data_IF_217996011620
#
_entry.id   IF_217996011620
#
_cell.length_a   1.000
_cell.length_b   1.000
_cell.length_c   1.000
_cell.angle_alpha   90.00
_cell.angle_beta   90.00
_cell.angle_gamma   90.00
#
_symmetry.space_group_name_H-M   'P 1'
#
loop_
_entity.id
_entity.type
_entity.pdbx_description
1 polymer ?
#
# COMPACT_ATOMS: atom_id res chain seq x y z
N UNK A 1 37.85 26.99 44.31
CA UNK A 1 37.34 26.60 42.59
C UNK A 1 37.71 25.03 42.06
N UNK A 2 38.88 24.72 42.70
CA UNK A 2 39.60 22.97 42.50
C UNK A 2 38.56 21.88 42.79
N UNK A 3 38.20 21.73 43.57
CA UNK A 3 36.80 20.86 44.13
C UNK A 3 35.70 20.99 43.45
N UNK A 4 34.97 22.34 42.97
CA UNK A 4 33.63 22.49 42.30
C UNK A 4 34.16 21.91 40.62
N UNK A 5 35.43 21.89 40.19
CA UNK A 5 35.91 21.62 38.91
C UNK A 5 35.97 20.11 38.79
N UNK A 6 36.31 19.60 39.55
CA UNK A 6 36.44 17.82 39.95
C UNK A 6 35.19 17.35 40.16
N UNK A 7 34.47 17.68 40.61
CA UNK A 7 32.93 17.60 40.75
C UNK A 7 32.28 17.60 38.91
N UNK A 8 32.33 18.51 38.96
CA UNK A 8 31.25 18.82 37.67
C UNK A 8 32.44 17.67 36.69
N UNK A 9 33.37 17.56 36.68
CA UNK A 9 34.18 16.43 35.54
C UNK A 9 33.71 15.12 35.74
N UNK A 10 33.57 14.68 37.48
CA UNK A 10 32.96 13.36 37.56
C UNK A 10 31.45 13.47 37.02
N UNK A 11 30.54 14.42 37.03
CA UNK A 11 29.76 14.11 37.22
C UNK A 11 29.06 14.00 35.59
N UNK A 12 30.02 15.02 34.60
CA UNK A 12 30.07 14.74 32.87
C UNK A 12 30.35 13.44 32.28
N UNK A 13 31.65 13.36 33.56
CA UNK A 13 32.21 11.70 33.03
C UNK A 13 30.84 10.83 33.07
N UNK A 14 30.52 10.55 34.86
CA UNK A 14 29.65 9.59 35.05
C UNK A 14 28.02 9.92 33.74
N UNK A 15 27.73 11.21 33.71
CA UNK A 15 26.50 10.87 32.71
C UNK A 15 26.79 10.24 30.82
N UNK A 16 28.11 10.75 30.47
CA UNK A 16 28.68 10.50 29.35
C UNK A 16 28.78 8.95 29.75
N UNK A 17 28.94 8.22 30.58
CA UNK A 17 29.27 6.97 30.69
C UNK A 17 27.63 6.49 30.46
N UNK A 18 26.88 7.03 31.56
CA UNK A 18 25.63 6.18 31.09
C UNK A 18 24.61 6.31 30.33
N UNK A 19 24.73 7.79 29.04
CA UNK A 19 24.09 7.83 27.76
C UNK A 19 24.78 6.40 26.91
N UNK A 20 26.53 6.25 27.22
CA UNK A 20 27.26 5.67 26.22
C UNK A 20 26.63 4.21 26.23
N UNK A 21 26.54 3.74 27.88
CA UNK A 21 26.02 2.53 28.08
C UNK A 21 24.24 2.41 27.67
N UNK A 22 23.52 2.80 27.86
CA UNK A 22 22.16 3.34 27.19
C UNK A 22 22.01 2.76 25.66
N UNK A 23 22.79 3.92 25.14
CA UNK A 23 23.23 3.73 23.53
C UNK A 23 23.61 2.29 23.44
N UNK A 24 24.60 1.60 23.57
CA UNK A 24 25.07 0.26 23.46
C UNK A 24 24.09 -0.79 23.75
N UNK A 25 23.22 -0.57 25.06
CA UNK A 25 21.98 -1.53 25.98
C UNK A 25 20.68 -1.84 24.20
N UNK A 26 20.86 -0.55 23.78
CA UNK A 26 19.61 0.04 23.13
C UNK A 26 19.77 -0.98 21.55
N UNK A 27 21.52 -0.96 21.53
CA UNK A 27 21.66 -1.64 19.58
C UNK A 27 21.63 -2.57 20.36
N UNK A 28 21.90 -3.63 21.13
CA UNK A 28 22.28 -4.76 21.23
C UNK A 28 20.72 -5.25 21.86
N UNK A 29 19.85 -4.71 21.95
CA UNK A 29 18.73 -4.95 22.28
C UNK A 29 17.41 -4.85 21.11
N UNK A 30 18.25 -4.11 19.90
CA UNK A 30 17.40 -4.01 18.81
C UNK A 30 17.94 -5.21 18.02
N UNK A 31 19.33 -5.79 18.18
CA UNK A 31 19.79 -6.73 17.52
C UNK A 31 18.84 -7.91 18.23
N UNK A 32 18.69 -8.23 19.45
CA UNK A 32 18.04 -9.51 20.40
C UNK A 32 16.88 -9.84 20.08
N UNK A 33 15.97 -8.66 19.72
CA UNK A 33 14.69 -8.17 19.48
C UNK A 33 14.15 -8.78 17.94
N UNK A 34 14.99 -8.42 16.87
CA UNK A 34 15.10 -9.22 16.23
C UNK A 34 15.44 -10.54 15.55
N UNK A 35 16.31 -11.26 16.75
CA UNK A 35 16.98 -12.46 16.62
C UNK A 35 15.58 -13.47 17.56
N UNK A 36 14.63 -12.58 18.64
CA UNK A 36 13.98 -13.74 19.24
C UNK A 36 12.70 -13.52 18.77
N UNK A 37 12.71 -12.73 17.65
CA UNK A 37 11.13 -13.16 16.68
C UNK A 37 11.60 -13.92 16.00
N UNK A 38 12.48 -14.87 15.91
CA UNK A 38 13.09 -15.47 14.75
C UNK A 38 12.86 -16.95 15.29
N UNK A 39 13.09 -16.83 16.56
CA UNK A 39 12.79 -18.30 17.67
C UNK A 39 11.25 -18.58 17.73
N UNK A 40 10.87 -18.37 16.64
CA UNK A 40 9.20 -19.01 17.24
C UNK A 40 9.38 -20.71 17.29
N UNK A 41 9.20 -21.79 18.25
CA UNK A 41 9.03 -22.80 18.43
C UNK A 41 8.14 -23.54 17.76
N UNK A 42 8.08 -24.67 16.97
CA UNK A 42 6.93 -25.67 16.30
C UNK A 42 5.57 -25.97 17.06
N UNK A 43 4.54 -26.09 16.36
CA UNK A 43 3.29 -26.06 17.12
C UNK A 43 3.00 -26.78 17.96
N UNK A 44 3.71 -27.50 18.06
CA UNK A 44 3.29 -28.45 19.50
C UNK A 44 4.08 -28.12 20.52
N UNK A 45 4.96 -27.16 20.50
CA UNK A 45 5.69 -26.60 21.54
C UNK A 45 4.64 -25.83 22.24
N UNK A 46 4.14 -25.01 21.47
CA UNK A 46 3.33 -23.70 21.68
C UNK A 46 1.89 -24.18 22.63
N UNK A 47 1.43 -24.50 22.12
CA UNK A 47 -0.40 -25.68 23.22
C UNK A 47 0.54 -26.25 24.41
N UNK A 48 1.42 -26.65 24.48
CA UNK A 48 1.65 -27.56 25.55
C UNK A 48 2.68 -26.12 26.51
N UNK A 49 3.17 -25.12 26.07
CA UNK A 49 3.97 -24.41 26.69
C UNK A 49 3.37 -22.72 27.12
N UNK A 50 2.13 -22.69 26.73
CA UNK A 50 0.96 -21.60 26.91
C UNK A 50 0.30 -21.46 28.26
N UNK A 51 0.22 -22.98 28.72
CA UNK A 51 -0.67 -23.89 29.88
C UNK A 51 -2.04 -23.58 29.58
N UNK A 52 -2.69 -23.44 28.17
CA UNK A 52 -3.85 -22.66 27.45
C UNK A 52 -4.16 -21.46 27.60
N UNK A 53 -3.17 -20.89 27.33
CA UNK A 53 -2.94 -19.11 27.52
C UNK A 53 -3.16 -18.62 25.94
N UNK A 54 -2.78 -19.25 24.92
CA UNK A 54 -2.90 -18.97 23.82
C UNK A 54 -3.40 -17.54 23.49
N UNK A 55 -4.25 -17.21 23.16
CA UNK A 55 -5.04 -16.02 23.28
C UNK A 55 -4.32 -14.86 23.65
N UNK A 56 -3.74 -15.03 24.92
CA UNK A 56 -3.32 -14.05 25.84
C UNK A 56 -1.88 -13.98 24.86
N UNK A 57 -0.97 -14.47 24.65
CA UNK A 57 0.53 -14.55 23.64
C UNK A 57 0.09 -14.41 22.64
N UNK A 58 -0.96 -14.51 21.73
CA UNK A 58 -1.48 -13.55 20.17
C UNK A 58 -1.69 -12.09 20.61
N UNK A 59 -1.86 -11.99 21.77
CA UNK A 59 -2.03 -10.59 22.46
C UNK A 59 -0.85 -9.95 22.01
N UNK A 60 0.26 -10.51 22.85
CA UNK A 60 1.33 -10.09 23.16
C UNK A 60 2.37 -10.00 21.54
N UNK A 61 2.11 -11.40 20.92
CA UNK A 61 2.48 -11.29 19.63
C UNK A 61 2.08 -10.06 19.19
N UNK A 62 0.89 -9.64 18.86
CA UNK A 62 0.08 -8.87 18.14
C UNK A 62 0.78 -7.21 18.33
N UNK A 63 1.16 -6.99 19.71
CA UNK A 63 1.93 -5.98 20.09
C UNK A 63 3.40 -5.51 19.57
N UNK A 64 3.75 -6.74 19.58
CA UNK A 64 5.17 -6.86 19.07
C UNK A 64 4.95 -6.68 17.56
N UNK A 65 3.26 -7.55 16.85
CA UNK A 65 3.84 -7.46 15.43
C UNK A 65 3.24 -5.61 14.87
N UNK A 66 2.58 -4.97 15.84
CA UNK A 66 2.40 -3.72 15.23
C UNK A 66 3.54 -2.51 15.35
N UNK A 67 4.39 -3.53 16.62
CA UNK A 67 5.83 -2.38 16.95
C UNK A 67 6.72 -2.58 15.91
N UNK A 68 6.70 -3.97 15.22
CA UNK A 68 7.82 -4.19 14.63
C UNK A 68 7.33 -3.58 12.95
N UNK A 69 6.20 -3.30 12.80
CA UNK A 69 5.52 -2.71 11.26
C UNK A 69 5.95 -1.40 11.28
N UNK A 70 5.54 -0.64 12.52
CA UNK A 70 5.89 0.92 12.75
C UNK A 70 7.14 1.15 12.96
N UNK A 71 8.54 0.31 13.41
CA UNK A 71 9.94 0.34 13.33
C UNK A 71 9.81 0.18 12.04
N UNK A 72 9.69 -1.22 10.96
CA UNK A 72 10.19 -1.00 9.29
C UNK A 72 9.72 0.31 8.60
N UNK A 73 8.32 0.61 8.96
CA UNK A 73 7.29 1.91 8.47
C UNK A 73 8.54 2.83 8.58
N UNK A 74 9.19 3.31 9.88
CA UNK A 74 10.01 4.28 9.97
C UNK A 74 11.87 4.28 9.47
N UNK A 75 12.10 2.83 8.77
CA UNK A 75 13.35 2.28 8.69
C UNK A 75 13.38 2.05 7.08
N UNK A 76 13.97 0.76 6.93
CA UNK A 76 13.96 0.14 5.45
C UNK A 76 12.98 -0.15 4.72
N UNK A 77 11.81 0.19 5.56
CA UNK A 77 10.42 -0.61 4.71
C UNK A 77 10.28 -2.06 4.47
N UNK A 78 10.68 -3.00 5.17
CA UNK A 78 11.06 -4.56 4.85
C UNK A 78 10.92 -4.99 5.72
N UNK A 79 9.30 -5.76 5.48
CA UNK A 79 8.41 -6.41 6.38
C UNK A 79 8.83 -8.01 6.38
N UNK A 80 9.55 -8.53 6.20
CA UNK A 80 10.49 -9.63 5.90
C UNK A 80 9.31 -10.79 7.25
N UNK A 81 9.56 -10.23 8.05
CA UNK A 81 9.31 -11.09 9.24
C UNK A 81 7.61 -10.63 9.09
N UNK A 82 6.81 -10.02 8.55
CA UNK A 82 4.93 -10.08 8.90
C UNK A 82 4.42 -10.81 8.64
N UNK A 83 4.57 -11.74 7.05
CA UNK A 83 3.52 -12.48 7.11
C UNK A 83 3.98 -14.20 8.55
N UNK A 84 5.19 -14.48 8.97
CA UNK A 84 5.77 -15.17 10.23
C UNK A 84 4.85 -14.75 11.19
N UNK A 85 4.39 -13.74 11.35
CA UNK A 85 4.58 -13.04 12.65
C UNK A 85 2.84 -13.21 12.38
N UNK A 86 2.20 -12.90 10.95
CA UNK A 86 0.71 -12.90 11.00
C UNK A 86 0.21 -14.15 11.63
N UNK A 87 0.94 -14.97 10.56
CA UNK A 87 0.43 -16.45 10.77
C UNK A 87 0.66 -17.33 12.05
N UNK A 88 1.44 -16.70 12.73
CA UNK A 88 1.51 -17.56 14.02
C UNK A 88 0.67 -16.91 15.25
N UNK A 89 0.01 -16.13 15.59
CA UNK A 89 -0.92 -15.14 15.76
C UNK A 89 -2.32 -15.29 15.80
N UNK A 90 -2.41 -15.59 13.95
CA UNK A 90 -4.03 -16.17 13.86
C UNK A 90 -3.94 -17.60 13.94
N UNK A 91 -2.77 -18.06 14.11
CA UNK A 91 -2.92 -19.69 14.71
C UNK A 91 -3.10 -20.10 16.13
N UNK A 92 -2.77 -19.09 17.02
CA UNK A 92 -2.69 -19.02 18.20
C UNK A 92 -4.28 -18.39 18.49
N UNK A 93 -4.67 -17.83 18.55
CA UNK A 93 -6.26 -17.41 17.87
C UNK A 93 -6.82 -17.38 17.11
N UNK A 94 -6.93 -18.20 16.76
CA UNK A 94 -8.17 -18.45 15.04
C UNK A 94 -9.18 -17.14 15.27
N UNK A 95 -9.58 -16.83 16.48
CA UNK A 95 -10.96 -15.61 16.49
C UNK A 95 -10.33 -14.47 16.40
N UNK A 96 -8.94 -14.39 16.62
CA UNK A 96 -8.48 -12.52 16.85
C UNK A 96 -8.94 -12.03 15.75
N UNK A 97 -10.22 -11.54 15.01
CA UNK A 97 -10.49 -10.62 14.25
C UNK A 97 -9.40 -9.61 13.71
N UNK A 98 -9.22 -8.92 14.64
CA UNK A 98 -8.34 -7.22 14.66
C UNK A 98 -6.81 -7.91 14.04
N UNK A 99 -6.60 -9.01 14.47
CA UNK A 99 -5.28 -9.62 13.56
C UNK A 99 -5.13 -10.25 12.04
N UNK A 100 -6.19 -10.29 11.66
CA UNK A 100 -6.76 -10.55 10.70
C UNK A 100 -6.86 -9.47 9.55
N UNK A 101 -7.68 -8.70 10.23
CA UNK A 101 -8.15 -8.00 9.66
C UNK A 101 -7.16 -6.52 9.72
N UNK A 102 -6.24 -6.29 10.39
CA UNK A 102 -5.40 -5.16 10.39
C UNK A 102 -3.85 -6.01 9.90
N UNK A 103 -3.63 -7.75 10.09
CA UNK A 103 -2.53 -7.96 9.28
C UNK A 103 -2.88 -8.03 8.01
N UNK A 104 -3.98 -8.25 7.08
CA UNK A 104 -4.60 -8.08 5.77
C UNK A 104 -4.38 -6.66 5.46
N UNK A 105 -4.52 -5.90 6.09
CA UNK A 105 -4.00 -4.16 5.81
C UNK A 105 -2.70 -4.06 5.79
N UNK A 106 -2.01 -4.71 6.61
CA UNK A 106 -0.86 -4.37 6.36
C UNK A 106 -0.03 -5.41 5.19
N UNK A 107 -0.50 -6.25 5.19
CA UNK A 107 0.07 -7.00 3.67
C UNK A 107 -0.10 -6.43 2.58
N UNK A 108 -1.44 -5.64 2.14
CA UNK A 108 -2.08 -4.72 1.25
C UNK A 108 -1.34 -3.77 1.24
N UNK A 109 -1.07 -3.12 2.48
CA UNK A 109 -0.44 -1.51 2.11
C UNK A 109 0.90 -1.40 2.02
N UNK A 110 1.46 -2.27 3.53
CA UNK A 110 2.62 -1.65 3.86
C UNK A 110 3.76 -2.63 2.69
N UNK A 111 2.92 -4.37 2.46
CA UNK A 111 4.05 -5.34 1.94
C UNK A 111 3.78 -5.10 0.57
N UNK A 112 2.63 -5.07 0.17
CA UNK A 112 1.98 -4.40 -1.36
C UNK A 112 1.97 -6.07 -1.81
N UNK A 113 1.43 -6.84 -0.97
CA UNK A 113 1.11 -8.41 -1.22
C UNK A 113 -0.47 -8.96 -1.17
N UNK A 114 -1.37 -8.10 -2.51
CA UNK A 114 -3.01 -8.01 -2.06
C UNK A 114 -3.27 -9.75 -2.35
N UNK A 115 -2.36 -10.96 -2.41
CA UNK A 115 -2.62 -12.01 -2.60
C UNK A 115 -2.74 -12.51 -1.21
N UNK A 116 -1.39 -12.10 -0.69
CA UNK A 116 -1.19 -13.16 0.91
C UNK A 116 -2.50 -12.10 2.13
N UNK A 117 -2.29 -10.72 1.66
CA UNK A 117 -3.33 -10.33 2.27
C UNK A 117 -5.09 -10.77 2.15
N UNK A 118 -5.34 -11.22 0.99
CA UNK A 118 -7.10 -11.88 0.95
C UNK A 118 -7.01 -12.91 1.00
N UNK A 119 -5.38 -13.80 1.15
CA UNK A 119 -5.60 -15.07 1.73
C UNK A 119 -6.07 -14.95 3.15
N UNK A 120 -5.13 -14.33 3.73
CA UNK A 120 -4.98 -14.10 5.40
C UNK A 120 -6.81 -13.90 5.63
N UNK A 121 -7.28 -12.52 4.83
CA UNK A 121 -8.55 -12.23 5.59
C UNK A 121 -9.71 -13.35 5.26
N UNK A 122 -9.56 -14.28 4.01
CA UNK A 122 -10.14 -15.15 4.13
C UNK A 122 -10.04 -16.31 4.97
N UNK A 123 -8.88 -16.68 5.16
CA UNK A 123 -8.72 -17.56 6.50
C UNK A 123 -9.49 -17.38 7.83
N UNK A 124 -9.43 -16.40 7.81
CA UNK A 124 -10.46 -15.23 9.34
C UNK A 124 -11.79 -15.73 9.10
N UNK A 125 -12.06 -15.21 7.72
CA UNK A 125 -13.64 -15.64 7.70
C UNK A 125 -13.96 -16.78 7.83
N UNK A 126 -13.31 -18.27 7.88
CA UNK A 126 -13.95 -19.83 8.13
C UNK A 126 -14.01 -19.92 9.77
N UNK A 127 -13.39 -19.01 10.55
CA UNK A 127 -13.33 -18.74 11.88
C UNK A 127 -13.99 -18.21 12.57
N UNK A 128 -14.34 -16.70 12.25
CA UNK A 128 -15.19 -15.43 12.12
C UNK A 128 -16.07 -14.90 11.17
N UNK A 129 -17.66 -16.01 10.74
CA UNK A 129 -17.80 -15.89 10.07
C UNK A 129 -19.24 -14.45 10.32
N UNK A 130 -19.20 -14.11 11.69
CA UNK A 130 -20.07 -12.74 11.84
C UNK A 130 -19.18 -11.76 11.49
N UNK A 131 -17.84 -11.52 11.58
CA UNK A 131 -17.40 -10.97 11.00
C UNK A 131 -17.54 -9.93 9.47
N UNK A 132 -18.02 -8.59 9.61
CA UNK A 132 -17.92 -7.72 8.83
C UNK A 132 -17.01 -7.09 7.82
N UNK A 133 -15.78 -7.02 8.65
CA UNK A 133 -14.63 -6.56 8.76
C UNK A 133 -13.44 -6.94 7.75
N UNK A 134 -13.76 -8.40 7.69
CA UNK A 134 -12.75 -9.13 7.04
C UNK A 134 -12.96 -9.19 5.56
N UNK A 135 -14.70 -9.04 5.02
CA UNK A 135 -14.97 -9.31 3.60
C UNK A 135 -14.77 -8.01 3.09
N UNK A 136 -15.22 -6.81 4.02
CA UNK A 136 -14.88 -5.34 3.96
C UNK A 136 -13.43 -5.10 3.41
N UNK A 137 -12.79 -5.67 4.17
CA UNK A 137 -11.20 -5.61 3.84
C UNK A 137 -10.47 -6.42 2.68
N UNK A 138 -11.21 -7.41 2.08
CA UNK A 138 -11.14 -7.90 0.67
C UNK A 138 -11.43 -6.99 -0.18
N UNK A 139 -12.90 -6.59 -0.06
CA UNK A 139 -13.54 -5.84 -1.19
C UNK A 139 -12.89 -4.33 -1.33
N UNK A 140 -11.99 -4.12 -0.18
CA UNK A 140 -11.12 -2.52 -0.54
C UNK A 140 -10.10 -3.35 -1.35
N UNK A 141 -9.61 -4.38 -1.12
CA UNK A 141 -8.41 -4.22 -1.64
C UNK A 141 -8.68 -4.89 -2.93
N UNK A 142 -9.88 -5.48 -3.54
CA UNK A 142 -10.11 -5.66 -4.89
C UNK A 142 -10.58 -4.01 -5.89
N UNK A 143 -11.59 -3.35 -4.87
CA UNK A 143 -11.13 -1.95 -5.49
C UNK A 143 -9.76 -1.14 -5.83
N UNK A 144 -9.45 -1.26 -4.69
CA UNK A 144 -8.52 0.10 -4.67
C UNK A 144 -7.22 -0.43 -5.35
N UNK A 145 -6.81 -1.50 -5.35
CA UNK A 145 -5.67 -2.35 -5.20
C UNK A 145 -5.05 -3.49 -7.30
N UNK A 146 -6.15 -3.84 -6.80
CA UNK A 146 -6.65 -4.50 -8.09
C UNK A 146 -7.26 -3.63 -9.34
N UNK A 147 -8.19 -3.14 -8.90
CA UNK A 147 -9.46 -1.68 -9.64
C UNK A 147 -10.20 -3.08 -10.39
N UNK A 148 -10.49 -4.17 -9.80
CA UNK A 148 -11.59 -5.25 -9.68
C UNK A 148 -12.77 -4.26 -8.91
N UNK A 149 -13.54 -3.85 -9.97
CA UNK A 149 -14.78 -3.64 -9.44
C UNK A 149 -15.99 -4.72 -9.07
N UNK A 150 -15.52 -6.07 -9.89
CA UNK A 150 -17.04 -6.86 -9.82
C UNK A 150 -16.24 -7.81 -8.51
N UNK A 151 -15.10 -8.42 -8.73
CA UNK A 151 -14.51 -8.98 -7.34
C UNK A 151 -15.03 -8.26 -6.15
N UNK A 152 -14.59 -6.72 -6.22
CA UNK A 152 -15.05 -5.72 -5.33
C UNK A 152 -16.56 -5.82 -4.87
N UNK A 153 -17.38 -5.44 -5.41
CA UNK A 153 -18.53 -5.21 -5.15
C UNK A 153 -19.38 -6.69 -4.78
N UNK A 154 -18.60 -7.88 -5.12
CA UNK A 154 -19.38 -9.12 -4.80
C UNK A 154 -18.54 -8.91 -2.95
N UNK A 155 -17.56 -9.18 -2.52
CA UNK A 155 -17.19 -9.16 -1.16
C UNK A 155 -17.75 -7.92 -0.87
N UNK A 156 -18.05 -6.69 -0.90
CA UNK A 156 -18.72 -5.31 -0.26
C UNK A 156 -20.69 -5.90 0.03
N UNK A 157 -20.70 -6.72 -0.88
CA UNK A 157 -22.63 -7.20 -0.90
C UNK A 157 -22.41 -8.19 0.28
N UNK A 158 -21.17 -9.16 0.47
CA UNK A 158 -20.80 -10.23 1.50
C UNK A 158 -21.06 -9.26 2.39
N UNK A 159 -19.78 -8.26 2.59
CA UNK A 159 -19.94 -7.45 3.82
C UNK A 159 -20.93 -6.86 4.75
N UNK A 160 -21.98 -6.58 4.04
CA UNK A 160 -23.08 -5.38 3.90
C UNK A 160 -24.11 -6.40 4.26
N UNK A 161 -24.42 -7.65 4.59
CA UNK A 161 -25.02 -8.95 4.49
C UNK A 161 -24.49 -10.10 5.51
N UNK A 162 -23.18 -9.69 6.39
CA UNK A 162 -22.51 -10.06 7.55
C UNK A 162 -22.46 -9.35 9.03
N UNK A 163 -23.50 -10.14 9.69
CA UNK A 163 -23.06 -9.58 11.12
C UNK A 163 -23.96 -8.20 11.39
N UNK A 164 -23.50 -7.17 11.85
CA UNK A 164 -23.24 -5.82 12.17
C UNK A 164 -23.23 -5.06 11.67
N UNK A 165 -22.74 -4.61 9.98
CA UNK A 165 -22.15 -3.52 9.34
C UNK A 165 -22.82 -2.74 9.92
N UNK A 166 -21.59 -1.42 9.94
CA UNK A 166 -21.96 0.07 10.01
C UNK A 166 -22.79 0.48 9.06
N UNK A 167 -23.52 1.12 8.96
CA UNK A 167 -24.91 1.93 7.64
C UNK A 167 -23.58 2.40 5.97
N UNK A 168 -22.56 2.66 6.61
CA UNK A 168 -21.60 2.99 5.54
C UNK A 168 -21.34 1.90 4.77
N UNK A 169 -21.07 1.16 5.39
CA UNK A 169 -20.80 -0.23 4.57
C UNK A 169 -22.02 -1.17 4.07
N UNK A 170 -23.47 -0.88 4.39
CA UNK A 170 -24.03 -0.93 3.68
C UNK A 170 -25.12 -0.11 2.39
N UNK A 171 -24.70 1.09 2.53
CA UNK A 171 -24.83 2.24 1.75
C UNK A 171 -23.91 1.95 0.14
N UNK A 172 -22.54 2.09 0.71
CA UNK A 172 -21.51 1.13 -0.30
C UNK A 172 -21.59 0.17 -0.91
N UNK A 173 -22.12 -0.96 -0.57
CA UNK A 173 -22.56 -1.95 -0.97
C UNK A 173 -23.53 -1.93 -1.69
N UNK A 174 -24.22 -0.91 -1.76
CA UNK A 174 -25.85 -0.60 -2.34
C UNK A 174 -25.25 0.61 -3.68
N UNK A 175 -24.18 1.17 -3.64
CA UNK A 175 -23.53 2.39 -4.32
C UNK A 175 -23.13 1.72 -5.67
N UNK A 176 -22.20 0.61 -4.95
CA UNK A 176 -21.13 -0.62 -5.97
C UNK A 176 -22.23 -1.08 -6.84
N UNK A 177 -23.62 -1.95 -6.29
CA UNK A 177 -24.35 -2.69 -7.10
C UNK A 177 -25.31 -1.68 -8.04
N UNK A 178 -25.60 -0.56 -7.85
CA UNK A 178 -26.28 0.52 -8.81
C UNK A 178 -25.10 1.19 -9.90
N UNK A 179 -24.21 1.87 -9.35
CA UNK A 179 -23.00 1.81 -10.12
C UNK A 179 -22.28 0.81 -10.86
N UNK A 180 -21.97 0.82 -12.61
CA UNK A 180 -21.47 0.41 -13.22
C UNK A 180 -19.92 0.98 -13.03
N UNK A 181 -19.79 2.48 -12.70
CA UNK A 181 -18.29 3.12 -12.69
C UNK A 181 -17.41 3.37 -11.66
N UNK A 182 -16.89 2.26 -11.63
CA UNK A 182 -15.81 2.47 -10.51
C UNK A 182 -14.91 3.96 -10.58
N UNK A 183 -15.01 4.78 -11.13
CA UNK A 183 -14.23 6.32 -11.18
C UNK A 183 -15.62 7.48 -9.77
N UNK A 184 -16.69 6.75 -9.67
CA UNK A 184 -17.24 7.59 -8.94
C UNK A 184 -17.74 7.07 -7.46
N UNK A 185 -17.47 5.64 -7.15
CA UNK A 185 -17.03 4.81 -5.86
C UNK A 185 -16.19 5.45 -5.37
N UNK A 186 -14.89 5.26 -6.12
CA UNK A 186 -13.53 6.29 -5.73
C UNK A 186 -13.84 7.28 -5.13
N UNK A 187 -14.38 8.08 -5.68
CA UNK A 187 -15.01 9.48 -5.60
C UNK A 187 -15.52 9.96 -4.39
N UNK A 188 -16.61 9.20 -3.62
CA UNK A 188 -17.12 8.91 -2.71
C UNK A 188 -16.57 8.28 -1.43
N UNK A 189 -15.42 7.51 -1.65
CA UNK A 189 -14.28 7.20 -0.32
C UNK A 189 -13.68 8.50 0.08
N UNK A 190 -13.20 8.59 -0.97
CA UNK A 190 -11.88 9.84 -0.95
C UNK A 190 -12.50 10.99 -0.31
N UNK A 191 -13.96 11.55 -0.28
CA UNK A 191 -14.43 12.11 -0.17
C UNK A 191 -14.96 12.22 0.95
N UNK A 192 -15.41 11.10 1.86
CA UNK A 192 -15.54 10.66 3.09
C UNK A 192 -14.08 10.51 4.19
N UNK A 193 -13.30 10.23 3.45
CA UNK A 193 -11.83 10.50 4.19
C UNK A 193 -11.57 11.46 4.65
N UNK A 194 -11.59 12.64 3.79
CA UNK A 194 -11.30 14.41 3.97
C UNK A 194 -12.00 14.48 5.03
N UNK A 195 -13.79 14.44 4.77
CA UNK A 195 -14.27 14.55 6.02
C UNK A 195 -14.30 14.43 7.80
N UNK A 196 -14.07 13.02 7.46
CA UNK A 196 -13.81 11.82 8.72
C UNK A 196 -12.37 12.06 9.05
N UNK A 197 -11.56 12.50 8.75
CA UNK A 197 -10.16 12.11 9.41
C UNK A 197 -9.60 13.24 10.20
N UNK A 198 -9.06 12.97 11.01
CA UNK A 198 -8.40 14.21 11.96
C UNK A 198 -6.65 13.93 12.25
N UNK A 199 -6.14 12.93 10.84
CA UNK A 199 -4.64 13.06 10.32
C UNK A 199 -4.98 14.14 8.80
N UNK A 200 -3.72 14.87 9.57
CA UNK A 200 -3.78 15.93 8.38
C UNK A 200 -3.21 15.46 7.24
N UNK A 201 -2.00 14.91 7.15
CA UNK A 201 -1.48 14.15 6.15
C UNK A 201 -1.72 13.25 4.89
N UNK A 202 -3.04 12.18 5.94
CA UNK A 202 -3.89 11.62 5.75
C UNK A 202 -5.31 12.41 4.47
N UNK A 203 -5.60 13.50 5.02
CA UNK A 203 -6.40 14.14 4.11
C UNK A 203 -5.74 15.09 3.02
N UNK A 204 -4.25 15.16 3.00
CA UNK A 204 -3.87 15.91 2.03
C UNK A 204 -3.91 14.66 1.26
N UNK A 205 -3.40 13.59 1.50
CA UNK A 205 -3.60 12.24 0.62
C UNK A 205 -4.71 12.26 -0.13
N UNK A 206 -5.89 12.16 0.66
CA UNK A 206 -7.25 11.73 -0.09
C UNK A 206 -7.35 13.09 -1.15
N UNK A 207 -6.99 14.24 -0.57
CA UNK A 207 -7.45 15.17 -1.59
C UNK A 207 -6.90 15.00 -3.09
N UNK A 208 -5.00 14.78 -2.64
CA UNK A 208 -4.86 14.63 -4.01
C UNK A 208 -5.13 13.61 -4.83
N UNK A 209 -5.54 12.35 -3.91
CA UNK A 209 -5.98 10.94 -5.08
C UNK A 209 -7.39 11.29 -6.01
N UNK A 210 -8.19 12.38 -4.60
CA UNK A 210 -9.50 12.92 -5.80
C UNK A 210 -9.35 13.48 -6.74
N UNK A 211 -7.78 14.22 -6.66
CA UNK A 211 -8.05 14.86 -7.77
C UNK A 211 -7.56 14.24 -9.36
N UNK A 212 -6.55 13.63 -8.99
CA UNK A 212 -6.26 12.05 -9.89
C UNK A 212 -7.54 11.11 -10.18
N UNK A 213 -8.77 11.08 -9.50
CA UNK A 213 -10.28 10.46 -10.06
C UNK A 213 -10.58 11.39 -11.19
N UNK A 214 -10.71 12.54 -11.39
CA UNK A 214 -10.96 13.53 -11.38
C UNK A 214 -10.62 13.64 -12.74
N UNK A 215 -9.23 13.85 -12.56
CA UNK A 215 -8.23 14.01 -14.01
C UNK A 215 -8.20 12.78 -15.32
N UNK A 216 -8.67 11.39 -14.24
CA UNK A 216 -8.84 10.31 -14.89
C UNK A 216 -9.57 10.41 -16.06
N UNK A 217 -11.09 11.20 -15.21
CA UNK A 217 -12.27 11.25 -15.75
C UNK A 217 -12.66 12.19 -16.95
N UNK A 218 -11.77 13.21 -17.06
CA UNK A 218 -11.55 14.66 -18.29
C UNK A 218 -10.61 13.67 -19.34
N UNK A 219 -9.83 12.65 -18.87
CA UNK A 219 -9.10 11.49 -20.00
C UNK A 219 -9.87 10.89 -20.78
N UNK A 220 -10.60 10.20 -19.81
CA UNK A 220 -11.92 9.59 -20.55
C UNK A 220 -12.41 10.39 -21.27
N UNK A 221 -12.84 11.60 -20.80
CA UNK A 221 -13.96 12.49 -21.91
C UNK A 221 -13.49 12.75 -23.18
N UNK A 222 -12.20 13.24 -23.13
CA UNK A 222 -11.42 13.71 -24.29
C UNK A 222 -11.13 12.83 -24.97
N UNK A 223 -10.77 11.22 -24.62
CA UNK A 223 -10.45 10.36 -25.02
C UNK A 223 -11.93 9.76 -25.97
N UNK A 224 -13.20 10.14 -25.58
CA UNK A 224 -14.40 9.96 -26.46
C UNK A 224 -14.25 11.15 -27.73
N UNK A 225 -13.90 12.38 -27.31
CA UNK A 225 -14.01 13.61 -28.08
C UNK A 225 -12.88 13.23 -29.18
N UNK A 226 -11.76 12.54 -28.55
CA UNK A 226 -10.65 12.39 -29.69
C UNK A 226 -11.56 11.48 -31.17
N UNK A 227 -11.58 10.08 -30.55
CA UNK A 227 -12.82 9.07 -31.19
C UNK A 227 -13.51 9.49 -32.27
N UNK A 228 -14.83 10.85 -31.68
CA UNK A 228 -15.79 10.74 -32.36
C UNK A 228 -15.39 11.90 -33.21
N UNK A 229 -13.90 12.62 -33.20
CA UNK A 229 -13.31 13.46 -34.38
C UNK A 229 -12.58 12.69 -35.40
N UNK A 230 -11.77 11.18 -34.71
CA UNK A 230 -11.34 9.98 -35.78
C UNK A 230 -12.49 9.86 -36.97
N UNK A 231 -14.26 9.45 -36.13
CA UNK A 231 -14.75 8.53 -36.96
C UNK A 231 -15.41 9.98 -37.93
N UNK A 232 -15.38 11.23 -37.67
CA UNK A 232 -15.61 12.46 -38.77
C UNK A 232 -14.95 12.68 -39.75
N UNK A 233 -13.49 12.89 -39.32
CA UNK A 233 -12.70 12.97 -40.20
C UNK A 233 -11.79 12.05 -41.02
N UNK A 234 -11.47 10.99 -40.31
CA UNK A 234 -11.02 9.75 -40.77
C UNK A 234 -9.80 9.94 -40.78
N UNK A 235 -9.06 10.94 -39.65
CA UNK A 235 -7.55 10.77 -39.69
C UNK A 235 -7.68 11.54 -38.13
N UNK A 236 -6.66 10.51 -37.11
CA UNK A 236 -6.68 10.97 -36.08
C UNK A 236 -5.97 12.26 -35.66
N UNK A 237 -6.37 12.94 -34.46
CA UNK A 237 -6.00 14.18 -34.24
C UNK A 237 -4.43 14.17 -33.23
N UNK A 238 -3.06 15.23 -34.34
CA UNK A 238 -1.88 14.80 -33.94
C UNK A 238 -1.50 16.02 -32.82
N UNK A 239 -2.70 16.55 -32.04
CA UNK A 239 -2.81 17.07 -30.55
C UNK A 239 -4.15 17.43 -30.25
N UNK A 240 -4.17 17.39 -28.99
CA UNK A 240 -5.47 18.15 -28.18
C UNK A 240 -6.01 19.41 -28.81
N UNK A 241 -4.96 20.44 -28.84
CA UNK A 241 -4.67 21.88 -29.38
C UNK A 241 -5.76 21.63 -31.01
N UNK A 242 -5.23 20.80 -31.44
CA UNK A 242 -6.19 20.77 -32.67
C UNK A 242 -7.77 20.43 -32.81
N UNK A 243 -8.66 19.98 -31.58
CA UNK A 243 -9.54 20.59 -30.99
C UNK A 243 -10.31 21.83 -30.61
N UNK A 244 -9.32 22.44 -29.63
CA UNK A 244 -9.53 23.49 -29.56
C UNK A 244 -9.34 24.84 -30.48
N UNK A 245 -10.60 25.14 -30.70
CA UNK A 245 -10.48 26.70 -32.00
C UNK A 245 -10.35 27.60 -31.11
N UNK A 246 -9.75 28.24 -31.97
CA UNK A 246 -9.32 29.67 -31.09
C UNK A 246 -9.97 30.98 -30.48
N UNK A 247 -11.38 30.49 -30.58
CA UNK A 247 -12.51 31.35 -29.71
C UNK A 247 -12.78 30.37 -28.54
N UNK A 248 -12.50 29.47 -28.06
CA UNK A 248 -12.88 28.39 -27.10
C UNK A 248 -11.61 28.25 -25.90
N UNK A 249 -10.89 29.51 -26.05
CA UNK A 249 -10.23 29.30 -24.33
C UNK A 249 -10.52 29.23 -23.53
N UNK A 250 -12.04 29.17 -23.19
CA UNK A 250 -12.57 29.46 -21.77
C UNK A 250 -13.24 27.80 -21.20
N UNK A 251 -12.75 26.84 -21.78
CA UNK A 251 -13.27 25.30 -21.89
C UNK A 251 -11.91 24.47 -21.46
N UNK A 252 -10.39 24.80 -21.55
CA UNK A 252 -9.48 23.89 -21.67
C UNK A 252 -9.71 23.11 -20.42
N UNK A 253 -9.61 21.83 -20.16
CA UNK A 253 -8.90 21.10 -18.70
C UNK A 253 -7.96 21.30 -18.49
N UNK A 254 -7.52 22.02 -17.37
CA UNK A 254 -6.43 22.06 -16.33
C UNK A 254 -6.31 21.25 -15.33
N UNK A 255 -5.19 20.82 -15.12
CA UNK A 255 -4.65 19.98 -14.10
C UNK A 255 -4.49 21.08 -13.05
N UNK A 256 -5.06 20.53 -11.76
CA UNK A 256 -4.94 21.15 -10.71
C UNK A 256 -3.43 20.97 -10.48
N UNK A 257 -2.66 19.87 -10.35
CA UNK A 257 -1.19 19.47 -9.80
C UNK A 257 -0.47 20.06 -10.92
N UNK A 258 -1.20 20.92 -11.59
CA UNK A 258 0.32 21.35 -13.16
C UNK A 258 0.88 20.62 -13.74
N UNK A 259 0.36 19.05 -14.31
CA UNK A 259 0.57 18.37 -15.26
C UNK A 259 -0.30 18.66 -16.84
N UNK A 260 0.20 18.49 -17.96
CA UNK A 260 0.04 18.56 -18.97
C UNK A 260 -1.63 17.27 -19.64
N UNK A 261 -2.27 17.75 -20.58
CA UNK A 261 -2.92 16.55 -20.98
C UNK A 261 -2.02 16.05 -22.53
N UNK A 262 -2.48 14.97 -23.11
CA UNK A 262 -1.57 14.88 -24.43
C UNK A 262 -2.17 13.71 -25.02
N UNK A 263 -1.83 13.32 -26.46
CA UNK A 263 -2.42 12.38 -27.06
C UNK A 263 -1.06 11.12 -26.97
N UNK A 264 -1.41 10.26 -26.42
CA UNK A 264 -0.13 9.39 -26.93
C UNK A 264 0.13 8.25 -28.04
N UNK A 265 1.40 7.93 -28.59
CA UNK A 265 1.72 7.03 -29.92
C UNK A 265 0.20 5.77 -30.39
N UNK A 266 -0.73 5.72 -29.27
CA UNK A 266 -2.03 4.55 -29.38
C UNK A 266 -3.01 5.49 -30.06
N UNK A 267 -3.06 6.74 -29.63
CA UNK A 267 -3.69 7.59 -30.04
C UNK A 267 -5.02 8.01 -28.60
N UNK A 268 -4.57 7.37 -27.65
CA UNK A 268 -5.45 7.38 -26.04
C UNK A 268 -5.13 8.51 -25.39
N UNK A 269 -5.68 9.42 -24.73
CA UNK A 269 -5.83 10.91 -23.95
C UNK A 269 -4.90 10.53 -23.00
N UNK A 270 -3.60 11.07 -22.64
CA UNK A 270 -2.97 10.94 -21.55
C UNK A 270 -2.99 12.04 -20.77
N UNK A 271 -2.56 12.27 -19.08
CA UNK A 271 -2.12 13.44 -18.57
C UNK A 271 -0.68 12.78 -17.79
N UNK A 272 0.07 14.01 -17.62
CA UNK A 272 1.54 13.94 -17.34
C UNK A 272 1.58 13.60 -15.32
N UNK A 273 0.80 14.39 -14.96
CA UNK A 273 0.65 14.23 -13.45
C UNK A 273 -0.08 12.99 -12.74
N UNK A 274 -0.75 11.81 -13.75
CA UNK A 274 -1.54 10.64 -13.77
C UNK A 274 -0.21 9.74 -13.71
N UNK A 275 0.64 9.98 -15.16
CA UNK A 275 1.43 9.21 -15.37
C UNK A 275 2.51 9.12 -14.46
N UNK A 276 2.95 9.98 -13.72
CA UNK A 276 4.34 10.57 -13.01
C UNK A 276 3.39 9.92 -11.68
N UNK A 277 2.30 9.88 -11.10
CA UNK A 277 1.91 9.17 -9.95
C UNK A 277 2.45 7.78 -9.77
N UNK A 278 1.87 7.00 -11.05
CA UNK A 278 1.96 5.88 -11.50
C UNK A 278 4.01 4.99 -11.62
N UNK A 279 4.30 6.34 -12.33
CA UNK A 279 5.87 5.85 -12.41
C UNK A 279 6.25 5.82 -11.70
N UNK A 280 6.14 6.56 -10.24
CA UNK A 280 6.40 6.71 -8.84
C UNK A 280 5.68 5.35 -8.02
N UNK A 281 4.77 5.07 -8.12
CA UNK A 281 3.80 3.81 -7.73
C UNK A 281 5.02 2.59 -7.89
N UNK A 282 5.06 2.25 -9.35
CA UNK A 282 5.64 1.24 -10.19
C UNK A 282 7.12 1.54 -9.61
N UNK A 283 7.89 2.27 -9.27
CA UNK A 283 9.19 2.23 -9.07
C UNK A 283 9.53 1.84 -7.07
N UNK A 284 8.14 2.45 -6.61
CA UNK A 284 8.56 1.82 -5.51
C UNK A 284 8.27 0.76 -5.16
N UNK A 285 7.89 0.01 -5.80
CA UNK A 285 7.33 -1.68 -6.19
C UNK A 285 8.74 -2.48 -6.95
N UNK A 286 9.02 -1.79 -7.90
CA UNK A 286 10.39 -2.46 -8.57
C UNK A 286 11.52 -2.21 -7.63
N UNK A 287 12.20 -1.28 -6.95
CA UNK A 287 12.98 -1.37 -5.61
C UNK A 287 12.37 -2.41 -4.83
N UNK A 288 11.15 -2.62 -4.52
CA UNK A 288 11.03 -3.58 -3.52
C UNK A 288 11.16 -4.98 -4.16
N UNK A 289 10.86 -5.43 -5.34
CA UNK A 289 11.04 -6.37 -5.96
C UNK A 289 12.57 -7.09 -6.06
N UNK A 290 13.58 -5.67 -6.43
CA UNK A 290 15.02 -5.77 -6.32
C UNK A 290 15.46 -6.28 -4.88
N UNK A 291 14.89 -5.78 -4.30
CA UNK A 291 15.34 -6.01 -2.57
C UNK A 291 15.72 -7.48 -2.10
N UNK A 292 14.26 -7.92 -2.44
CA UNK A 292 13.95 -9.34 -2.63
C UNK A 292 14.25 -10.13 -3.49
N UNK A 293 15.09 -10.15 -4.29
CA UNK A 293 15.93 -10.57 -5.05
C UNK A 293 16.77 -10.72 -4.83
N UNK A 294 17.28 -9.38 -3.88
CA UNK A 294 19.33 -9.34 -3.56
C UNK A 294 19.23 -10.19 -2.03
N UNK A 295 18.24 -10.49 -1.44
CA UNK A 295 17.87 -11.10 0.23
C UNK A 295 17.95 -12.87 -0.63
N UNK A 296 17.47 -12.83 -1.50
CA UNK A 296 17.07 -14.48 -1.95
C UNK A 296 18.19 -15.18 -2.64
N UNK A 297 19.57 -14.26 -3.00
CA UNK A 297 20.51 -14.63 -4.18
C UNK A 297 21.78 -14.05 -4.12
N UNK A 298 21.83 -13.08 -2.89
CA UNK A 298 23.04 -12.35 -1.91
C UNK A 298 23.60 -11.09 -2.95
N UNK A 299 22.85 -11.06 -4.13
CA UNK A 299 23.38 -10.20 -5.59
C UNK A 299 22.68 -9.23 -5.97
N UNK A 300 22.53 -8.16 -6.51
CA UNK A 300 21.95 -7.58 -7.05
C UNK A 300 21.24 -8.02 -8.66
N UNK A 301 19.94 -8.04 -8.91
CA UNK A 301 20.04 -8.65 -10.13
C UNK A 301 20.72 -7.85 -11.14
N UNK A 302 21.24 -8.67 -11.99
CA UNK A 302 22.16 -8.71 -13.35
C UNK A 302 21.25 -7.51 -14.57
N UNK A 303 19.68 -7.75 -14.18
CA UNK A 303 18.93 -7.33 -15.15
C UNK A 303 17.24 -7.86 -14.80
N UNK A 304 16.47 -6.72 -15.16
CA UNK A 304 15.31 -6.66 -15.02
C UNK A 304 14.71 -8.61 -15.96
N UNK A 305 14.78 -8.46 -16.94
CA UNK A 305 14.71 -9.70 -17.88
C UNK A 305 14.36 -10.92 -16.71
N UNK A 306 15.83 -11.38 -16.39
CA UNK A 306 16.26 -12.24 -15.17
C UNK A 306 15.34 -12.36 -14.20
N UNK A 307 14.97 -11.37 -13.81
CA UNK A 307 14.21 -11.44 -12.50
C UNK A 307 12.38 -12.01 -12.91
N UNK A 308 12.13 -11.09 -14.37
CA UNK A 308 10.84 -11.57 -15.00
C UNK A 308 11.07 -13.16 -14.92
N UNK A 309 12.37 -13.61 -15.90
CA UNK A 309 12.32 -15.23 -15.37
C UNK A 309 12.34 -16.05 -14.36
N UNK A 310 12.41 -15.46 -13.35
CA UNK A 310 12.45 -16.04 -12.35
C UNK A 310 10.82 -15.79 -11.43
N UNK A 311 10.02 -15.29 -11.91
CA UNK A 311 8.93 -15.63 -11.92
C UNK A 311 8.36 -14.05 -10.76
N UNK A 312 9.43 -13.13 -10.70
CA UNK A 312 8.98 -11.56 -10.34
C UNK A 312 8.52 -10.78 -11.51
N UNK A 313 6.90 -9.83 -11.05
CA UNK A 313 5.68 -9.31 -11.42
C UNK A 313 6.97 -7.93 -11.59
N UNK A 314 6.98 -7.26 -13.44
CA UNK A 314 7.63 -6.21 -13.32
C UNK A 314 6.86 -5.53 -13.83
N UNK A 315 6.15 -4.85 -13.37
CA UNK A 315 5.27 -4.06 -14.75
C UNK A 315 6.17 -3.03 -15.97
N UNK A 316 5.47 -2.97 -16.55
CA UNK A 316 5.32 -1.90 -17.75
C UNK A 316 5.93 -0.45 -17.47
N UNK A 317 6.41 0.25 -18.19
CA UNK A 317 6.31 1.90 -17.46
C UNK A 317 4.77 2.58 -18.13
N UNK A 318 4.56 3.05 -17.18
CA UNK A 318 3.17 4.02 -17.07
C UNK A 318 3.36 5.26 -18.98
N UNK A 319 4.22 5.39 -18.98
CA UNK A 319 4.45 6.25 -20.42
C UNK A 319 4.80 5.16 -21.41
N UNK A 320 4.04 5.05 -22.52
CA UNK A 320 3.72 3.97 -23.48
C UNK A 320 5.10 4.90 -24.09
N UNK A 321 5.92 3.26 -24.87
CA UNK A 321 7.45 3.18 -25.37
C UNK A 321 8.06 3.60 -24.54
N UNK A 322 8.67 4.01 -23.64
CA UNK A 322 9.38 3.98 -22.25
C UNK A 322 9.49 2.98 -21.56
N UNK A 323 10.96 2.66 -21.21
CA UNK A 323 11.38 1.77 -20.41
C UNK A 323 12.10 1.89 -19.48
N UNK A 324 11.92 1.36 -18.37
CA UNK A 324 13.39 1.14 -16.89
C UNK A 324 14.25 0.92 -17.05
N UNK A 325 14.85 2.93 -16.62
CA UNK A 325 16.38 2.43 -16.48
C UNK A 325 16.75 1.69 -15.25
N UNK A 326 16.98 0.42 -15.21
CA UNK A 326 18.11 -0.28 -14.26
C UNK A 326 19.73 -0.25 -14.28
N UNK A 327 20.33 0.41 -12.96
CA UNK A 327 21.58 0.12 -13.23
C UNK A 327 22.18 -1.73 -12.07
N UNK A 328 22.56 -2.09 -12.61
CA UNK A 328 22.53 -3.83 -12.07
C UNK A 328 24.02 -3.14 -10.83
N UNK A 329 24.47 -2.77 -11.20
CA UNK A 329 25.78 -2.35 -10.22
C UNK A 329 25.37 -1.77 -9.17
N UNK A 330 24.39 -0.66 -8.71
CA UNK A 330 23.59 0.06 -7.60
C UNK A 330 22.89 -0.75 -7.48
N UNK A 331 21.69 -1.70 -8.17
CA UNK A 331 20.28 -1.92 -8.00
C UNK A 331 19.53 -0.80 -8.32
N UNK A 332 19.93 0.53 -8.81
CA UNK A 332 18.75 1.33 -8.64
C UNK A 332 18.24 0.97 -10.35
N UNK A 333 16.82 2.10 -9.90
CA UNK A 333 15.97 1.74 -11.12
C UNK A 333 14.87 2.96 -10.96
N UNK A 334 14.81 3.67 -12.23
CA UNK A 334 14.06 4.83 -12.36
C UNK A 334 13.57 4.67 -14.02
#
# INVERSE_FOLDING_TARGET
MRRLAAAILVVSLSFACTTLAQRRADTLRREREAEEVLYFPNERLLKSFTCGQSSVIADLLWLKCISYTSREFRGDFKFTLLDRMLGTITRLDPYFVDAYKWGGVFLAMLKRDNDASIELLKSGIDDNPRSWELPFEIARTYILNRHDGVMGAKWMALAASTGEPPQFVVDWAKNLQQKHNLGDIERDMWAQIIENTTDENMRETAKRRLIEVDLREVCRLLDGAVKAYRAKTGKAPESLDDFWTADSSDGRPVDPLGGTFFIDEKGDVQNTSLLDSQVEERLVFLRGSINRFKEETGATPPNLELMRERGYAIPTHPYHGREWQYDPATGEVK
#
